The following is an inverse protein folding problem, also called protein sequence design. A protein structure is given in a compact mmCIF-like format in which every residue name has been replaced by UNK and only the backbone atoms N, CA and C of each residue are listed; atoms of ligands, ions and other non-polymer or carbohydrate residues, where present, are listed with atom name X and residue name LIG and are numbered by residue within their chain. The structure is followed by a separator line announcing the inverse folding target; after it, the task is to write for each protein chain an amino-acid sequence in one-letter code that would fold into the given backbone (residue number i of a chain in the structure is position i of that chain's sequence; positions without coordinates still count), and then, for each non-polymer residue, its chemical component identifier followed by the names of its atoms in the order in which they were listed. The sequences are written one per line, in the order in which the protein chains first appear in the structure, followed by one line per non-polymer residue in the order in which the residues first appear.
data_IF_672763737300
#
_entry.id   IF_672763737300
#
_cell.length_a   1.000
_cell.length_b   1.000
_cell.length_c   1.000
_cell.angle_alpha   90.00
_cell.angle_beta   90.00
_cell.angle_gamma   90.00
#
_symmetry.space_group_name_H-M   'P 1'
#
loop_
_entity.id
_entity.type
_entity.pdbx_description
1 polymer ?
#
# COMPACT_ATOMS: atom_id res chain seq x y z
N UNK A 1 -58.75 -4.58 34.84
CA UNK A 1 -59.71 -3.26 34.67
C UNK A 1 -58.96 -2.00 34.94
N UNK A 2 -59.09 -1.16 34.42
CA UNK A 2 -59.98 -1.20 33.50
C UNK A 2 -59.25 -0.65 32.01
N UNK A 3 -59.90 -0.48 31.11
CA UNK A 3 -59.82 0.20 29.49
C UNK A 3 -59.61 1.39 29.58
N UNK A 4 -59.18 2.21 28.49
CA UNK A 4 -59.07 3.64 27.97
C UNK A 4 -59.18 3.50 26.70
N UNK A 5 -60.16 4.19 26.05
CA UNK A 5 -60.51 4.04 24.63
C UNK A 5 -59.79 5.57 23.95
N UNK A 6 -59.69 5.06 22.72
CA UNK A 6 -59.04 6.14 21.81
C UNK A 6 -59.85 7.27 21.42
N UNK A 7 -59.59 8.17 21.67
CA UNK A 7 -60.29 9.10 20.88
C UNK A 7 -59.86 9.71 19.68
N UNK A 8 -60.43 9.88 18.07
CA UNK A 8 -59.73 10.44 17.21
C UNK A 8 -60.28 11.36 17.10
N UNK A 9 -59.21 12.71 16.52
CA UNK A 9 -59.08 13.73 16.39
C UNK A 9 -59.08 14.19 15.05
N UNK A 10 -60.56 14.83 14.46
CA UNK A 10 -60.36 15.02 12.86
C UNK A 10 -59.56 16.54 12.94
N UNK A 11 -58.91 16.91 11.64
CA UNK A 11 -58.01 17.83 11.27
C UNK A 11 -58.85 18.40 9.84
N UNK A 12 -59.69 19.36 9.83
CA UNK A 12 -59.96 19.85 8.46
C UNK A 12 -58.92 20.15 7.37
N UNK A 13 -59.34 19.81 6.26
CA UNK A 13 -59.10 19.90 4.74
C UNK A 13 -59.32 21.20 4.39
N UNK A 14 -58.26 22.38 4.41
CA UNK A 14 -58.65 23.77 3.17
C UNK A 14 -57.46 23.64 2.21
N UNK A 15 -58.73 23.82 1.57
CA UNK A 15 -58.24 23.75 -0.28
C UNK A 15 -58.10 25.15 -0.68
N UNK A 16 -56.95 25.68 -1.19
CA UNK A 16 -56.59 26.79 -2.04
C UNK A 16 -56.21 27.16 -3.19
N UNK A 17 -57.04 27.40 -4.06
CA UNK A 17 -57.20 27.33 -5.38
C UNK A 17 -56.09 28.54 -5.38
N UNK A 18 -55.66 27.91 -7.06
CA UNK A 18 -54.80 28.22 -8.11
C UNK A 18 -54.69 29.83 -8.68
N UNK A 19 -53.28 30.31 -8.92
CA UNK A 19 -53.14 31.80 -9.75
C UNK A 19 -52.07 31.36 -10.27
N UNK A 20 -52.31 31.18 -11.42
CA UNK A 20 -51.16 31.39 -12.23
C UNK A 20 -50.76 32.34 -12.30
N UNK A 21 -49.49 32.89 -12.69
CA UNK A 21 -48.89 34.29 -13.48
C UNK A 21 -47.47 33.55 -14.11
N UNK A 22 -48.50 33.58 -15.55
CA UNK A 22 -47.32 33.77 -16.47
C UNK A 22 -46.12 35.05 -16.25
N UNK A 23 -44.76 35.03 -16.27
CA UNK A 23 -44.49 36.33 -16.68
C UNK A 23 -43.09 35.57 -17.38
N UNK A 24 -42.46 35.70 -18.17
CA UNK A 24 -41.56 35.69 -19.57
C UNK A 24 -40.16 35.75 -19.06
N UNK A 25 -39.42 35.07 -19.98
CA UNK A 25 -38.82 34.36 -20.27
C UNK A 25 -37.54 35.37 -20.57
N UNK A 26 -36.75 35.25 -20.44
CA UNK A 26 -35.18 35.86 -20.62
C UNK A 26 -34.52 35.29 -20.22
N UNK A 27 -33.70 34.46 -21.55
CA UNK A 27 -32.68 33.95 -21.74
C UNK A 27 -31.40 34.36 -21.07
N UNK A 28 -30.85 33.66 -20.28
CA UNK A 28 -29.42 33.78 -19.93
C UNK A 28 -28.82 32.50 -19.89
N UNK A 29 -28.27 32.23 -21.27
CA UNK A 29 -27.51 31.15 -21.18
C UNK A 29 -26.19 30.43 -20.04
N UNK A 30 -26.91 30.19 -19.35
CA UNK A 30 -25.90 29.89 -17.74
C UNK A 30 -25.27 28.20 -18.34
N UNK A 31 -24.05 28.59 -18.83
CA UNK A 31 -23.65 26.96 -18.74
C UNK A 31 -23.65 26.56 -17.14
N UNK A 32 -24.02 25.43 -17.39
CA UNK A 32 -23.96 24.73 -16.27
C UNK A 32 -22.52 24.34 -15.98
N UNK A 33 -22.16 24.74 -15.08
CA UNK A 33 -20.66 25.15 -13.99
C UNK A 33 -20.97 23.44 -13.42
N UNK A 34 -20.88 22.35 -14.35
CA UNK A 34 -21.04 21.57 -13.55
C UNK A 34 -20.34 20.90 -12.52
N UNK A 35 -20.45 20.43 -11.40
CA UNK A 35 -19.71 19.83 -10.16
C UNK A 35 -18.48 19.76 -10.30
N UNK A 36 -17.18 20.96 -10.14
CA UNK A 36 -16.09 20.87 -10.25
C UNK A 36 -15.59 20.07 -8.97
N UNK A 37 -16.13 19.56 -8.19
CA UNK A 37 -15.78 18.70 -6.99
C UNK A 37 -15.08 17.37 -7.63
N UNK A 38 -14.24 16.70 -6.55
CA UNK A 38 -13.69 15.39 -6.69
C UNK A 38 -13.31 14.71 -5.33
N UNK A 39 -14.35 13.52 -4.60
CA UNK A 39 -13.67 13.26 -3.26
C UNK A 39 -12.88 11.84 -3.32
N UNK A 40 -11.50 12.16 -2.91
CA UNK A 40 -10.30 11.05 -3.19
C UNK A 40 -10.53 10.35 -1.81
N UNK A 41 -10.03 8.71 -1.93
CA UNK A 41 -10.26 8.37 -0.38
C UNK A 41 -9.02 7.54 -0.99
N UNK A 42 -7.90 8.13 0.48
CA UNK A 42 -6.13 7.51 0.00
C UNK A 42 -5.73 6.88 1.66
N UNK A 43 -5.05 6.04 1.44
CA UNK A 43 -3.78 5.73 2.85
C UNK A 43 -3.59 7.01 3.32
N UNK A 44 -3.19 6.83 4.48
CA UNK A 44 -2.18 7.86 5.48
C UNK A 44 -1.04 7.86 5.50
N UNK A 45 -0.21 7.74 4.57
CA UNK A 45 1.18 7.07 3.96
C UNK A 45 1.99 8.92 3.42
N UNK A 46 3.38 9.17 3.70
CA UNK A 46 3.87 10.28 3.80
C UNK A 46 3.63 10.69 2.50
N UNK A 47 3.80 10.50 1.01
CA UNK A 47 3.33 10.79 -0.01
C UNK A 47 2.14 11.19 -0.52
N UNK A 48 1.07 10.36 0.43
CA UNK A 48 -0.28 11.09 0.46
C UNK A 48 -0.48 12.18 1.15
N UNK A 49 -0.07 12.26 2.63
CA UNK A 49 0.07 13.47 2.85
C UNK A 49 0.44 14.99 2.12
N UNK A 50 1.75 14.47 2.31
CA UNK A 50 2.21 15.63 0.32
C UNK A 50 1.19 16.19 -0.26
N UNK A 51 1.26 15.14 -1.47
CA UNK A 51 0.24 15.64 -2.27
C UNK A 51 -1.32 16.21 -1.80
N UNK A 52 -1.64 15.58 -0.45
CA UNK A 52 -2.86 16.65 0.25
C UNK A 52 -2.66 17.95 0.47
N UNK A 53 -1.29 18.34 0.94
CA UNK A 53 -0.76 19.69 0.83
C UNK A 53 -0.38 20.66 -0.22
N UNK A 54 -0.56 19.96 -0.84
CA UNK A 54 -0.03 20.65 -2.62
C UNK A 54 -0.99 21.01 -3.29
N UNK A 55 -1.91 20.00 -3.38
CA UNK A 55 -3.32 20.06 -4.40
C UNK A 55 -3.80 20.97 -4.01
N UNK A 56 -4.33 21.81 -2.90
CA UNK A 56 -4.92 23.14 -2.62
C UNK A 56 -4.37 24.32 -3.63
N UNK A 57 -2.93 24.50 -3.23
CA UNK A 57 -2.34 25.39 -3.58
C UNK A 57 -2.06 24.80 -5.30
N UNK A 58 -1.71 23.83 -6.28
CA UNK A 58 -1.46 24.17 -7.38
C UNK A 58 -2.49 23.67 -8.17
N UNK A 59 -2.90 22.57 -7.64
CA UNK A 59 -3.67 21.89 -8.77
C UNK A 59 -5.63 22.55 -8.70
N UNK A 60 -5.84 23.06 -7.36
CA UNK A 60 -7.35 23.32 -7.69
C UNK A 60 -7.32 25.19 -8.07
N UNK A 61 -5.77 25.40 -7.85
CA UNK A 61 -5.76 27.09 -8.47
C UNK A 61 -5.68 26.83 -9.90
N UNK A 62 -5.22 26.06 -10.39
CA UNK A 62 -4.58 26.11 -11.80
C UNK A 62 -5.89 25.51 -12.58
N UNK A 63 -6.63 24.73 -12.06
CA UNK A 63 -8.07 23.66 -12.78
C UNK A 63 -9.27 24.44 -12.21
N UNK A 64 -9.99 25.07 -11.31
CA UNK A 64 -10.54 25.05 -10.48
C UNK A 64 -11.52 23.80 -10.03
N UNK A 65 -10.54 22.86 -10.07
CA UNK A 65 -11.34 21.30 -9.41
C UNK A 65 -10.67 21.38 -7.97
N UNK A 66 -12.13 21.61 -7.34
CA UNK A 66 -11.87 21.06 -5.45
C UNK A 66 -11.30 19.25 -5.90
N UNK A 67 -10.96 19.05 -4.81
CA UNK A 67 -10.52 17.83 -4.27
C UNK A 67 -11.07 18.02 -2.58
N UNK A 68 -11.74 16.77 -2.14
CA UNK A 68 -11.98 16.37 -1.11
C UNK A 68 -10.87 15.09 -0.69
N UNK A 69 -10.40 15.00 0.25
CA UNK A 69 -9.61 14.08 0.83
C UNK A 69 -10.52 13.39 2.25
N UNK A 70 -10.19 12.03 1.98
CA UNK A 70 -10.27 11.52 2.72
C UNK A 70 -9.08 10.72 3.14
N UNK A 71 -8.50 10.42 4.37
CA UNK A 71 -7.63 9.83 4.47
C UNK A 71 -7.54 8.72 5.84
N UNK A 72 -7.20 7.70 5.43
CA UNK A 72 -7.56 6.47 6.56
C UNK A 72 -6.07 5.54 7.21
N UNK A 73 -5.97 4.80 8.16
CA UNK A 73 -5.07 3.46 8.37
C UNK A 73 -4.94 2.77 6.97
N UNK A 74 -4.14 2.10 6.45
CA UNK A 74 -4.26 1.06 5.23
C UNK A 74 -5.59 0.13 5.39
N UNK A 75 -5.29 -0.73 7.08
CA UNK A 75 -6.21 -1.84 6.60
C UNK A 75 -7.54 -0.50 6.36
N UNK A 76 -8.16 0.05 7.25
CA UNK A 76 -9.02 0.89 7.08
C UNK A 76 -9.69 1.53 5.93
N UNK A 77 -8.71 1.81 5.20
CA UNK A 77 -8.95 2.22 3.76
C UNK A 77 -9.53 1.64 2.77
N UNK A 78 -8.66 0.29 2.71
CA UNK A 78 -8.92 -0.95 2.18
C UNK A 78 -10.11 -1.57 1.97
N UNK A 79 -10.72 -1.68 3.18
CA UNK A 79 -12.34 -2.05 3.06
C UNK A 79 -13.05 -0.89 3.51
N UNK A 80 -12.80 -0.27 2.85
CA UNK A 80 -13.75 1.13 3.18
C UNK A 80 -14.19 1.60 1.51
N UNK A 81 -12.60 1.35 0.65
CA UNK A 81 -12.36 1.07 -1.01
C UNK A 81 -13.53 -0.11 -1.33
N UNK A 82 -12.98 -1.04 -1.15
CA UNK A 82 -14.38 -2.18 -1.44
C UNK A 82 -15.47 -2.42 -0.93
N UNK A 83 -16.18 -1.84 -0.05
CA UNK A 83 -17.36 -1.32 -0.15
C UNK A 83 -18.09 -0.53 -1.02
N UNK A 84 -17.44 0.79 -1.02
CA UNK A 84 -17.82 1.89 -1.92
C UNK A 84 -17.75 0.76 -3.51
N UNK A 85 -16.02 0.86 -3.79
CA UNK A 85 -16.15 0.32 -5.24
C UNK A 85 -17.31 -0.92 -5.50
N UNK A 86 -17.22 -1.83 -5.04
CA UNK A 86 -18.28 -2.94 -4.84
C UNK A 86 -19.68 -2.29 -4.97
N UNK A 87 -20.19 -1.63 -4.34
CA UNK A 87 -21.23 -0.90 -3.92
C UNK A 87 -22.21 -0.35 -5.52
N UNK A 88 -20.46 0.09 -5.99
CA UNK A 88 -21.16 1.71 -6.91
C UNK A 88 -21.94 2.73 -6.05
N UNK A 89 -20.88 3.23 -4.77
CA UNK A 89 -22.50 3.71 -3.80
C UNK A 89 -21.48 5.44 -4.04
N UNK A 90 -20.31 5.46 -4.54
CA UNK A 90 -20.10 7.05 -5.34
C UNK A 90 -19.85 8.44 -3.74
N UNK A 91 -19.17 7.46 -3.34
CA UNK A 91 -18.68 8.08 -1.99
C UNK A 91 -17.60 8.67 -2.42
N UNK A 92 -16.30 8.01 -3.18
CA UNK A 92 -15.39 8.65 -3.53
C UNK A 92 -15.30 8.62 -5.38
N UNK A 93 -14.82 8.99 -5.80
CA UNK A 93 -14.56 9.47 -7.31
C UNK A 93 -12.99 8.84 -7.45
N UNK A 94 -12.25 8.70 -7.00
CA UNK A 94 -11.13 8.24 -7.27
C UNK A 94 -10.43 7.42 -5.62
N UNK A 95 -9.97 6.49 -5.75
CA UNK A 95 -9.22 5.87 -4.54
C UNK A 95 -7.87 5.40 -5.19
N UNK A 96 -7.23 5.36 -3.67
CA UNK A 96 -5.87 4.72 -3.96
C UNK A 96 -5.78 3.22 -3.82
N UNK A 97 -5.54 2.35 -4.65
CA UNK A 97 -5.51 1.15 -5.03
C UNK A 97 -4.12 0.30 -5.21
N UNK A 98 -4.16 -1.08 -5.29
CA UNK A 98 -2.96 -1.66 -5.84
C UNK A 98 -2.89 -2.43 -7.16
N UNK A 99 -1.44 -3.13 -7.48
CA UNK A 99 -1.75 -4.25 -8.08
C UNK A 99 -2.08 -4.88 -7.93
N UNK A 100 -2.28 -5.55 -6.57
CA UNK A 100 -3.08 -6.38 -6.08
C UNK A 100 -4.80 -6.41 -6.33
N UNK A 101 -5.52 -5.11 -6.50
CA UNK A 101 -6.65 -4.90 -5.99
C UNK A 101 -7.50 -4.56 -7.83
N UNK A 102 -6.26 -4.87 -8.59
CA UNK A 102 -6.87 -4.23 -10.26
C UNK A 102 -7.21 -5.19 -11.10
N UNK A 103 -6.62 -6.31 -10.66
CA UNK A 103 -7.12 -7.43 -11.79
C UNK A 103 -8.58 -7.71 -11.23
N UNK A 104 -9.09 -8.09 -10.26
CA UNK A 104 -10.32 -8.46 -9.19
C UNK A 104 -11.54 -7.20 -9.65
N UNK A 105 -10.95 -5.88 -9.13
CA UNK A 105 -11.63 -5.16 -9.43
C UNK A 105 -12.47 -4.48 -10.88
N UNK A 106 -11.69 -4.70 -11.80
CA UNK A 106 -11.39 -4.57 -12.84
C UNK A 106 -12.53 -5.99 -13.37
N UNK A 107 -12.47 -6.79 -13.57
CA UNK A 107 -12.86 -8.47 -13.90
C UNK A 107 -14.93 -7.54 -13.16
N UNK A 108 -14.30 -7.13 -12.33
CA UNK A 108 -15.89 -6.77 -11.39
C UNK A 108 -16.47 -5.76 -12.00
N UNK A 109 -15.89 -5.59 -12.39
CA UNK A 109 -16.67 -3.99 -13.40
C UNK A 109 -16.54 -2.41 -12.44
N UNK A 110 -15.62 -2.73 -11.31
CA UNK A 110 -16.07 -1.56 -10.14
C UNK A 110 -14.83 0.18 -11.29
N UNK A 111 -14.24 -0.48 -11.64
CA UNK A 111 -12.61 0.49 -11.78
C UNK A 111 -13.47 0.88 -13.81
N UNK A 112 -13.30 1.76 -14.04
CA UNK A 112 -13.52 2.83 -14.97
C UNK A 112 -11.78 2.69 -16.15
N UNK A 113 -11.59 1.69 -17.11
CA UNK A 113 -10.86 2.20 -17.99
C UNK A 113 -10.15 3.50 -18.48
N UNK A 114 -8.72 3.05 -18.20
CA UNK A 114 -7.76 4.75 -18.49
C UNK A 114 -7.11 4.87 -19.77
N UNK A 115 -7.40 3.92 -20.38
CA UNK A 115 -6.31 3.84 -21.73
C UNK A 115 -6.77 4.81 -22.92
N UNK A 116 -8.60 5.41 -23.04
CA UNK A 116 -9.07 6.74 -23.82
C UNK A 116 -8.15 7.95 -23.14
N UNK A 117 -8.13 8.31 -22.06
CA UNK A 117 -7.80 8.66 -21.51
C UNK A 117 -6.14 9.30 -21.45
N UNK A 118 -5.09 8.02 -21.18
CA UNK A 118 -4.27 8.51 -21.29
C UNK A 118 -3.86 8.65 -22.54
N UNK A 119 -3.78 7.94 -23.47
CA UNK A 119 -3.99 7.92 -24.71
C UNK A 119 -4.15 9.36 -25.73
N UNK A 120 -5.22 10.52 -24.64
CA UNK A 120 -5.38 11.61 -25.52
C UNK A 120 -4.42 12.78 -24.69
N UNK A 121 -3.73 12.39 -23.59
CA UNK A 121 -3.00 13.36 -22.50
C UNK A 121 -1.78 12.84 -22.78
N UNK A 122 -1.12 13.61 -23.98
CA UNK A 122 0.54 13.61 -24.19
C UNK A 122 1.35 13.89 -23.23
N UNK A 123 0.59 15.35 -22.68
CA UNK A 123 1.22 16.03 -21.50
C UNK A 123 1.98 15.34 -20.08
N UNK A 124 1.02 13.78 -20.04
CA UNK A 124 1.39 12.99 -19.03
C UNK A 124 2.67 12.14 -19.67
N UNK A 125 2.81 12.14 -20.57
CA UNK A 125 3.47 10.73 -20.85
C UNK A 125 3.53 9.69 -20.42
N UNK A 126 2.91 8.77 -20.81
CA UNK A 126 2.69 7.64 -20.22
C UNK A 126 3.99 6.70 -20.66
N UNK A 127 4.81 6.54 -22.23
CA UNK A 127 5.77 6.12 -22.34
C UNK A 127 6.79 6.23 -20.90
N UNK A 128 6.73 7.15 -20.51
CA UNK A 128 7.64 7.74 -19.35
C UNK A 128 7.73 6.19 -17.98
N UNK A 129 6.39 6.23 -17.90
CA UNK A 129 6.03 4.63 -17.07
C UNK A 129 6.68 3.52 -17.07
N UNK A 130 7.51 3.14 -16.14
CA UNK A 130 8.20 1.95 -16.10
C UNK A 130 7.02 0.67 -16.92
N UNK A 131 7.93 0.10 -17.42
CA UNK A 131 6.63 -1.31 -18.16
C UNK A 131 6.14 -1.99 -17.40
N UNK A 132 6.91 -2.78 -16.03
CA UNK A 132 6.14 -3.38 -14.84
C UNK A 132 5.68 -2.69 -14.09
N UNK A 133 5.48 -1.11 -13.86
CA UNK A 133 4.53 -0.64 -13.32
C UNK A 133 3.04 -0.66 -14.12
N UNK A 134 3.21 -0.03 -15.35
CA UNK A 134 2.14 -0.12 -16.02
C UNK A 134 1.77 -1.71 -16.45
N UNK A 135 2.33 -2.81 -16.71
CA UNK A 135 1.79 -3.75 -16.86
C UNK A 135 0.89 -4.60 -15.35
N UNK A 136 2.02 -4.32 -14.19
CA UNK A 136 1.15 -4.56 -13.06
C UNK A 136 -0.33 -3.95 -12.65
N UNK A 137 -0.76 -2.79 -13.68
CA UNK A 137 -2.05 -2.07 -13.56
C UNK A 137 -2.88 -2.33 -14.07
N UNK A 138 -2.54 -3.13 -15.30
CA UNK A 138 -2.92 -3.46 -16.65
C UNK A 138 -4.00 -5.18 -16.38
N UNK A 139 -4.98 -5.19 -16.42
CA UNK A 139 -5.72 -6.28 -16.38
C UNK A 139 -6.22 -6.96 -17.42
N UNK A 140 -7.10 -8.25 -17.30
CA UNK A 140 -6.57 -9.59 -18.00
C UNK A 140 -7.36 -9.38 -19.46
N UNK A 141 -8.17 -7.87 -19.77
CA UNK A 141 -8.95 -7.43 -20.96
C UNK A 141 -7.63 -6.68 -21.76
N UNK A 142 -6.55 -6.42 -21.23
CA UNK A 142 -5.79 -5.86 -21.41
C UNK A 142 -5.52 -3.99 -21.44
N UNK A 143 -6.51 -3.92 -20.52
CA UNK A 143 -6.64 -2.39 -20.51
C UNK A 143 -6.37 -1.87 -19.12
N UNK A 144 -5.62 -0.64 -19.15
CA UNK A 144 -5.42 0.32 -17.82
C UNK A 144 -6.29 0.81 -17.30
N UNK A 145 -6.31 0.19 -15.75
CA UNK A 145 -7.46 0.66 -15.10
C UNK A 145 -7.08 0.95 -13.77
N UNK A 146 -5.81 1.36 -13.69
CA UNK A 146 -5.10 2.42 -12.67
C UNK A 146 -4.10 3.43 -13.17
N UNK A 147 -3.27 4.03 -12.65
CA UNK A 147 -2.03 5.10 -13.12
C UNK A 147 -1.40 5.13 -11.72
N UNK A 148 0.21 4.69 -11.70
CA UNK A 148 0.77 4.55 -10.82
C UNK A 148 1.01 5.85 -10.08
N UNK A 149 0.59 6.13 -8.56
CA UNK A 149 1.68 6.98 -8.07
C UNK A 149 2.74 7.08 -7.74
N UNK A 150 3.27 5.97 -6.87
CA UNK A 150 4.80 5.56 -6.76
C UNK A 150 4.51 3.82 -6.68
N UNK A 151 6.13 3.31 -7.24
CA UNK A 151 6.03 1.94 -7.15
C UNK A 151 7.39 1.45 -6.20
N UNK A 152 7.54 0.64 -5.27
CA UNK A 152 8.29 0.23 -4.24
C UNK A 152 8.70 -1.63 -4.55
N UNK A 153 9.71 -1.58 -4.01
CA UNK A 153 10.15 -3.17 -3.40
C UNK A 153 10.15 -3.22 -2.14
N UNK A 154 10.31 -3.65 -1.37
CA UNK A 154 11.30 -4.25 0.14
C UNK A 154 12.90 -4.33 -0.14
N UNK A 155 13.19 -3.55 0.96
CA UNK A 155 14.82 -3.62 1.64
C UNK A 155 15.38 -3.36 2.79
N UNK A 156 16.46 -3.97 3.25
CA UNK A 156 16.40 -4.20 4.47
C UNK A 156 17.33 -2.34 4.95
N UNK A 157 16.90 -1.62 5.83
CA UNK A 157 17.34 -0.54 6.71
C UNK A 157 17.85 -0.54 7.25
N UNK A 158 19.70 -0.24 7.84
CA UNK A 158 19.73 -0.25 9.51
C UNK A 158 20.90 0.93 10.06
N UNK A 159 20.68 0.79 11.16
CA UNK A 159 21.45 2.12 11.48
C UNK A 159 23.27 2.11 11.43
N UNK A 160 23.67 2.76 10.16
CA UNK A 160 25.09 2.73 10.23
C UNK A 160 26.16 3.09 11.35
N UNK A 161 25.48 3.73 11.99
CA UNK A 161 26.49 4.68 13.68
C UNK A 161 26.65 3.68 14.05
N UNK A 162 24.95 3.12 14.41
CA UNK A 162 25.02 1.68 15.51
C UNK A 162 25.62 0.61 15.27
N UNK A 163 25.74 0.32 14.18
CA UNK A 163 26.63 -1.10 13.27
C UNK A 163 28.22 -0.78 13.89
N UNK A 164 28.45 0.76 13.49
CA UNK A 164 30.50 1.10 13.39
C UNK A 164 30.21 1.10 14.80
N UNK A 165 29.81 1.37 15.44
CA UNK A 165 29.73 1.86 17.17
C UNK A 165 30.28 -0.08 17.91
N UNK A 166 29.21 -0.62 17.12
CA UNK A 166 29.35 -2.17 17.83
C UNK A 166 30.80 -2.94 16.90
N UNK A 167 31.34 -2.55 15.48
CA UNK A 167 32.31 -2.83 15.04
C UNK A 167 31.73 -4.03 14.45
N UNK A 168 30.61 -3.78 13.89
CA UNK A 168 29.61 -4.86 12.81
C UNK A 168 29.61 -3.88 11.13
N UNK A 169 29.74 -5.25 10.26
CA UNK A 169 29.57 -4.17 9.17
C UNK A 169 27.97 -5.37 8.67
N UNK A 170 27.39 -4.27 7.89
CA UNK A 170 26.05 -5.61 7.13
C UNK A 170 26.20 -5.62 5.48
N UNK A 171 26.70 -6.98 5.77
CA UNK A 171 26.52 -7.25 3.85
C UNK A 171 25.83 -6.55 2.98
N UNK A 172 26.16 -7.19 1.77
CA UNK A 172 25.61 -5.96 0.86
C UNK A 172 23.95 -6.70 0.58
N UNK A 173 24.08 -8.14 0.21
CA UNK A 173 23.04 -9.16 0.29
C UNK A 173 22.99 -9.96 1.40
N UNK A 174 22.53 -9.23 2.51
CA UNK A 174 22.39 -10.50 4.21
C UNK A 174 21.29 -11.82 3.78
N UNK A 175 21.82 -12.83 4.41
CA UNK A 175 21.02 -13.76 4.78
C UNK A 175 20.17 -13.13 5.86
N UNK A 176 18.64 -13.77 6.31
CA UNK A 176 17.89 -13.53 7.46
C UNK A 176 18.49 -14.32 8.56
N UNK A 177 19.60 -15.32 8.51
CA UNK A 177 20.06 -15.25 9.58
C UNK A 177 21.35 -14.35 10.05
N UNK A 178 22.02 -13.73 9.28
CA UNK A 178 23.13 -12.44 9.55
C UNK A 178 22.30 -11.26 10.35
N UNK A 179 21.12 -11.19 9.56
CA UNK A 179 19.92 -10.07 10.08
C UNK A 179 19.86 -10.48 11.42
N UNK A 180 19.53 -11.55 11.56
CA UNK A 180 19.01 -12.44 13.17
C UNK A 180 20.77 -11.78 14.24
N UNK A 181 21.76 -12.57 13.75
CA UNK A 181 22.68 -12.34 14.65
C UNK A 181 23.26 -10.80 14.54
N UNK A 182 22.85 -9.92 13.47
CA UNK A 182 23.21 -8.31 13.98
C UNK A 182 22.09 -7.51 14.60
N UNK A 183 20.67 -8.30 14.65
CA UNK A 183 19.54 -7.94 15.70
C UNK A 183 19.98 -8.03 16.95
N UNK A 184 21.31 -9.13 17.37
CA UNK A 184 20.90 -9.63 18.71
C UNK A 184 22.17 -9.29 19.24
N UNK A 185 22.98 -8.54 18.72
CA UNK A 185 24.02 -7.62 18.79
C UNK A 185 23.74 -5.80 19.18
N UNK A 186 23.41 -5.69 18.28
CA UNK A 186 22.46 -4.23 18.53
C UNK A 186 21.26 -4.44 19.11
N UNK A 187 20.42 -4.55 19.94
CA UNK A 187 19.76 -5.16 20.81
C UNK A 187 20.24 -3.87 22.00
N UNK A 188 19.45 -2.80 22.34
CA UNK A 188 19.67 -2.47 23.71
C UNK A 188 20.91 -1.78 23.57
N UNK A 189 21.64 -1.61 22.34
CA UNK A 189 22.97 -0.90 22.06
C UNK A 189 23.14 0.80 22.39
N UNK A 190 21.81 1.13 22.30
CA UNK A 190 21.43 2.52 22.96
C UNK A 190 19.94 1.97 23.93
N UNK A 191 19.81 3.15 24.69
CA UNK A 191 18.74 2.81 26.44
C UNK A 191 17.77 3.12 24.91
N UNK A 192 16.68 2.14 25.15
CA UNK A 192 14.89 1.91 24.70
C UNK A 192 15.54 1.75 22.96
N UNK A 193 16.48 1.37 22.51
CA UNK A 193 16.49 0.83 21.00
C UNK A 193 16.37 -1.11 21.62
N UNK A 194 15.37 -1.12 20.14
CA UNK A 194 15.49 -2.35 19.57
C UNK A 194 16.48 -3.00 18.68
N UNK A 195 16.91 -4.28 18.74
CA UNK A 195 17.57 -4.70 17.49
C UNK A 195 16.95 -4.72 15.95
N UNK A 196 15.35 -4.87 15.57
CA UNK A 196 14.86 -4.82 14.76
C UNK A 196 13.59 -4.51 14.89
N UNK A 197 12.50 -3.29 14.12
CA UNK A 197 11.17 -3.52 13.79
C UNK A 197 10.89 -4.35 12.52
N UNK A 198 10.22 -5.67 12.77
CA UNK A 198 8.80 -6.31 11.43
C UNK A 198 7.25 -5.99 12.08
N UNK A 199 6.87 -6.10 10.90
CA UNK A 199 5.21 -5.18 10.94
C UNK A 199 4.47 -6.64 12.02
N UNK A 200 3.78 -6.32 12.97
CA UNK A 200 3.07 -7.51 13.68
C UNK A 200 1.52 -7.21 13.79
N UNK A 201 1.26 -5.98 13.23
CA UNK A 201 -0.05 -5.75 12.97
C UNK A 201 -0.69 -6.80 12.00
N UNK A 202 -2.07 -7.20 12.22
CA UNK A 202 -2.27 -7.91 11.33
C UNK A 202 -3.29 -7.03 10.38
N UNK A 203 -3.26 -7.74 9.27
CA UNK A 203 -3.48 -7.71 7.96
C UNK A 203 -2.64 -7.85 6.68
N UNK A 204 -3.73 -8.43 5.77
CA UNK A 204 -3.06 -8.95 4.36
C UNK A 204 -2.53 -7.88 4.06
N UNK A 205 -2.34 -6.63 4.20
CA UNK A 205 -1.64 -5.17 3.53
C UNK A 205 -0.32 -5.51 4.59
N UNK A 206 -0.27 -5.47 6.30
CA UNK A 206 0.56 -5.12 6.98
C UNK A 206 1.76 -6.26 7.60
N UNK A 207 0.90 -7.25 8.10
CA UNK A 207 2.37 -8.67 8.89
C UNK A 207 2.54 -9.49 7.46
N UNK A 208 0.88 -9.73 6.85
CA UNK A 208 1.58 -10.55 5.29
C UNK A 208 2.70 -9.94 4.21
N UNK A 209 2.63 -8.56 4.40
CA UNK A 209 3.33 -8.37 3.07
C UNK A 209 4.93 -8.85 3.51
N UNK A 210 5.56 -8.60 4.42
CA UNK A 210 7.10 -8.84 4.90
C UNK A 210 7.37 -10.32 5.02
N UNK A 211 6.07 -11.11 5.79
CA UNK A 211 6.07 -12.46 6.40
C UNK A 211 5.61 -13.02 4.93
N UNK A 212 5.23 -13.06 4.06
CA UNK A 212 5.01 -13.91 2.39
C UNK A 212 6.49 -13.50 2.07
N UNK A 213 7.16 -12.77 2.22
CA UNK A 213 8.66 -12.50 1.10
C UNK A 213 9.36 -13.70 2.10
N UNK A 214 9.15 -13.53 3.57
CA UNK A 214 10.44 -14.55 4.04
C UNK A 214 9.87 -15.80 4.27
N UNK A 215 8.61 -16.07 4.04
CA UNK A 215 8.25 -17.38 3.75
C UNK A 215 8.37 -18.24 2.37
N UNK A 216 8.55 -17.02 1.37
CA UNK A 216 9.10 -17.60 -0.26
C UNK A 216 10.35 -17.68 0.20
N UNK A 217 11.60 -17.01 0.44
CA UNK A 217 12.95 -17.33 0.62
C UNK A 217 12.97 -18.51 1.27
N UNK A 218 12.37 -18.91 2.54
CA UNK A 218 12.43 -20.05 3.35
C UNK A 218 12.65 -21.41 2.47
N UNK A 219 11.92 -21.31 1.14
CA UNK A 219 11.52 -22.26 0.52
C UNK A 219 9.88 -22.66 0.90
N UNK A 220 9.00 -21.63 1.37
CA UNK A 220 7.73 -21.74 1.68
C UNK A 220 6.83 -21.33 0.52
N UNK A 221 5.80 -21.76 0.57
CA UNK A 221 4.31 -21.14 -0.37
C UNK A 221 3.31 -21.47 0.75
N UNK A 222 2.03 -20.47 -0.03
CA UNK A 222 0.65 -20.87 -0.02
C UNK A 222 -0.28 -21.90 0.15
N UNK A 223 0.37 -22.13 -1.51
CA UNK A 223 -0.52 -23.08 -1.97
C UNK A 223 0.30 -24.06 -3.21
N UNK A 224 0.06 -25.43 -3.38
CA UNK A 224 0.73 -26.21 -4.44
C UNK A 224 0.26 -25.56 -5.71
N UNK A 225 1.03 -26.32 -7.02
CA UNK A 225 -0.30 -26.29 -8.31
C UNK A 225 -0.94 -26.87 -8.14
N UNK A 226 -1.63 -27.79 -7.14
CA UNK A 226 -3.21 -28.15 -6.98
C UNK A 226 -3.49 -27.50 -6.19
N UNK A 227 -3.85 -26.43 -5.70
CA UNK A 227 -4.49 -25.43 -4.77
C UNK A 227 -4.37 -26.71 -3.39
N UNK A 228 -3.53 -27.29 -3.31
CA UNK A 228 -2.94 -27.59 -1.52
C UNK A 228 -2.69 -26.68 -0.88
N UNK A 229 -3.32 -25.94 0.11
CA UNK A 229 -2.23 -25.38 1.40
C UNK A 229 -1.37 -25.87 1.80
N UNK A 230 -0.30 -25.24 1.73
CA UNK A 230 1.09 -25.24 2.33
C UNK A 230 1.63 -24.64 3.62
N UNK A 231 0.37 -24.08 4.77
CA UNK A 231 0.70 -22.99 5.83
C UNK A 231 1.30 -23.95 7.35
N UNK A 232 0.94 -25.35 7.32
CA UNK A 232 1.99 -26.47 7.88
C UNK A 232 3.23 -27.07 7.27
N UNK A 233 3.18 -26.86 5.86
CA UNK A 233 4.83 -27.02 5.64
C UNK A 233 5.90 -26.89 6.29
N UNK A 234 6.89 -28.02 6.64
CA UNK A 234 7.90 -27.82 7.56
C UNK A 234 8.55 -26.36 7.02
N UNK A 235 8.59 -25.81 5.74
CA UNK A 235 8.69 -24.66 5.14
C UNK A 235 8.54 -23.13 5.77
N UNK A 236 7.35 -23.33 5.51
CA UNK A 236 6.47 -22.02 6.22
C UNK A 236 6.27 -22.07 7.55
N UNK A 237 6.19 -23.55 8.66
CA UNK A 237 6.41 -23.54 10.00
C UNK A 237 7.84 -22.77 10.01
N UNK A 238 8.60 -23.19 9.50
CA UNK A 238 10.51 -22.27 9.78
C UNK A 238 10.22 -21.36 9.77
N UNK A 239 9.89 -20.24 8.39
CA UNK A 239 10.03 -19.07 8.26
C UNK A 239 9.17 -18.61 8.76
N UNK A 240 7.74 -18.96 9.67
CA UNK A 240 7.06 -18.54 10.39
C UNK A 240 7.71 -17.98 11.75
N UNK A 241 8.60 -19.05 12.60
CA UNK A 241 8.79 -19.29 13.98
C UNK A 241 10.33 -18.26 13.52
N UNK A 242 10.78 -18.65 12.81
CA UNK A 242 12.26 -17.31 12.81
C UNK A 242 11.46 -15.88 12.65
N UNK A 243 10.30 -15.53 12.09
CA UNK A 243 10.11 -14.51 11.79
C UNK A 243 9.34 -13.98 13.41
N UNK A 244 8.21 -14.91 14.04
CA UNK A 244 7.82 -14.90 15.53
C UNK A 244 8.77 -14.25 16.46
N UNK A 245 10.07 -15.81 16.19
CA UNK A 245 11.08 -15.70 16.92
C UNK A 245 11.79 -14.59 17.06
N UNK A 246 12.14 -13.87 15.75
CA UNK A 246 13.43 -12.66 15.92
C UNK A 246 12.38 -11.62 16.86
N UNK A 247 11.07 -11.26 16.06
CA UNK A 247 10.52 -9.72 16.98
C UNK A 247 10.03 -10.06 18.07
N UNK A 248 9.62 -11.26 18.82
CA UNK A 248 9.57 -11.10 20.06
C UNK A 248 10.91 -11.20 21.03
N UNK A 249 12.15 -11.50 20.48
CA UNK A 249 13.68 -11.47 21.06
C UNK A 249 14.41 -10.19 20.75
N UNK A 250 13.88 -9.32 19.76
CA UNK A 250 14.73 -8.10 19.80
C UNK A 250 13.92 -7.45 18.52
N UNK A 251 12.51 -7.40 18.99
CA UNK A 251 11.57 -6.26 18.43
C UNK A 251 11.41 -5.36 19.56
N UNK A 252 10.31 -4.60 19.08
CA UNK A 252 9.92 -3.56 20.61
C UNK A 252 8.50 -4.66 21.15
N UNK A 253 8.95 -3.65 22.63
CA UNK A 253 7.63 -4.68 23.19
C UNK A 253 5.97 -4.03 22.64
N UNK A 254 4.85 -4.54 22.06
CA UNK A 254 4.02 -4.45 21.64
C UNK A 254 4.33 -4.92 19.98
N UNK A 255 4.89 -5.03 19.89
CA UNK A 255 4.69 -5.28 18.38
C UNK A 255 3.87 -5.73 17.47
N UNK A 256 2.95 -6.82 17.89
CA UNK A 256 1.53 -6.99 17.41
C UNK A 256 0.83 -6.04 17.08
N UNK A 257 1.17 -4.96 17.47
CA UNK A 257 0.68 -3.79 16.93
C UNK A 257 0.87 -2.34 16.25
N UNK A 258 2.51 -3.23 15.38
CA UNK A 258 3.34 -1.99 14.65
C UNK A 258 2.93 -2.52 13.46
N UNK A 259 2.59 -1.85 12.49
CA UNK A 259 2.31 -1.53 11.04
C UNK A 259 3.79 -1.12 10.75
N UNK A 260 3.56 -0.64 9.40
CA UNK A 260 4.42 0.58 9.07
C UNK A 260 4.87 1.48 9.86
N UNK A 261 3.80 2.10 9.56
CA UNK A 261 3.38 3.71 10.17
C UNK A 261 4.31 3.74 11.57
N UNK A 262 4.32 2.55 12.58
CA UNK A 262 4.56 2.12 13.59
C UNK A 262 6.86 1.89 13.53
N UNK A 263 7.07 1.61 12.57
CA UNK A 263 7.92 0.95 12.38
C UNK A 263 9.08 1.97 11.92
N UNK A 264 8.18 2.60 10.94
CA UNK A 264 9.07 4.21 10.21
C UNK A 264 9.34 5.38 11.72
N UNK A 265 8.24 5.14 12.79
CA UNK A 265 8.27 6.09 14.02
C UNK A 265 9.43 5.93 14.40
N UNK A 266 9.87 4.16 15.08
CA UNK A 266 10.98 3.27 15.46
C UNK A 266 12.11 4.06 14.97
N UNK A 267 12.01 3.42 14.02
CA UNK A 267 13.49 3.84 12.96
C UNK A 267 13.74 5.35 13.21
N UNK A 268 12.98 6.21 12.61
CA UNK A 268 13.10 7.54 12.73
C UNK A 268 13.38 8.24 14.04
N UNK A 269 12.93 7.42 14.97
CA UNK A 269 12.97 7.83 16.76
C UNK A 269 13.91 7.34 16.94
N UNK A 270 14.53 6.22 16.20
CA UNK A 270 16.24 6.00 16.65
C UNK A 270 15.58 4.84 18.09
N UNK A 271 14.58 4.44 17.85
CA UNK A 271 13.76 3.36 18.77
C UNK A 271 14.53 1.70 18.44
N UNK A 272 14.85 1.61 16.79
CA UNK A 272 15.33 0.34 15.89
C UNK A 272 16.25 0.93 15.50
N UNK A 273 17.14 -0.27 15.57
CA UNK A 273 18.46 -0.43 14.87
C UNK A 273 18.41 -0.80 13.05
N UNK A 274 17.31 -1.43 12.72
CA UNK A 274 16.77 -2.06 11.54
C UNK A 274 15.37 -2.23 11.67
N UNK A 275 15.17 -2.40 9.75
CA UNK A 275 13.71 -2.36 10.22
C UNK A 275 13.95 -2.76 8.18
N UNK A 276 13.20 -4.11 8.07
CA UNK A 276 12.63 -4.67 6.53
C UNK A 276 11.49 -4.45 6.87
N UNK A 277 11.36 -3.68 5.26
CA UNK A 277 10.30 -3.36 4.71
C UNK A 277 10.03 -2.15 3.31
N UNK A 278 9.45 -1.55 2.78
CA UNK A 278 8.85 -0.68 1.74
C UNK A 278 10.18 -0.31 1.94
N UNK A 279 10.56 0.14 0.35
CA UNK A 279 11.50 0.98 -0.35
C UNK A 279 11.16 2.80 0.03
N UNK A 280 9.70 2.61 0.14
CA UNK A 280 9.03 4.25 -0.18
C UNK A 280 9.22 4.75 0.91
N UNK A 281 9.69 3.96 2.06
CA UNK A 281 10.10 4.89 3.35
C UNK A 281 11.62 5.08 3.93
N UNK A 282 12.17 5.10 2.70
CA UNK A 282 13.95 5.71 2.50
C UNK A 282 13.62 7.36 2.95
N UNK A 283 12.80 7.95 1.60
CA UNK A 283 12.77 9.55 1.83
C UNK A 283 12.11 10.15 2.87
N UNK A 284 11.19 9.17 3.65
CA UNK A 284 11.20 9.89 5.13
C UNK A 284 12.09 9.92 5.84
N UNK A 285 13.02 8.69 5.71
CA UNK A 285 14.57 8.85 6.67
C UNK A 285 15.04 9.32 6.37
N UNK A 286 15.43 9.79 5.32
CA UNK A 286 16.56 10.99 4.68
C UNK A 286 15.79 12.19 4.19
N UNK A 287 15.03 12.70 5.07
CA UNK A 287 14.02 14.16 4.47
C UNK A 287 14.68 15.04 5.24
N UNK A 288 14.74 16.46 5.32
CA UNK A 288 15.47 17.37 5.50
C UNK A 288 15.42 17.68 7.26
N UNK A 289 14.65 17.17 7.62
CA UNK A 289 14.51 17.25 9.35
C UNK A 289 14.37 15.80 9.94
N UNK A 290 14.89 14.97 9.21
CA UNK A 290 15.15 13.52 9.63
C UNK A 290 16.07 13.65 10.84
N UNK A 291 15.73 13.00 11.86
CA UNK A 291 16.70 13.11 13.01
C UNK A 291 17.62 11.87 12.51
N UNK A 292 17.30 11.20 11.84
CA UNK A 292 18.19 9.82 11.10
C UNK A 292 18.68 10.01 10.11
N UNK A 293 18.57 11.55 9.26
CA UNK A 293 18.99 11.78 7.82
C UNK A 293 20.61 11.42 8.04
N UNK A 294 20.90 10.42 6.31
CA UNK A 294 22.76 10.16 6.63
C UNK A 294 22.67 8.84 7.30
N UNK A 295 22.16 8.60 8.09
CA UNK A 295 22.51 7.55 9.44
C UNK A 295 21.98 6.11 9.14
N UNK A 296 21.19 5.99 7.98
CA UNK A 296 20.76 4.56 7.62
C UNK A 296 21.28 4.25 6.21
N UNK A 297 21.77 3.17 6.46
CA UNK A 297 22.02 2.47 4.79
C UNK A 297 21.44 1.66 4.39
N UNK A 298 20.92 1.25 3.56
CA UNK A 298 19.78 0.06 2.40
C UNK A 298 20.74 -0.98 1.89
N UNK A 299 20.35 -2.37 2.02
CA UNK A 299 20.69 -3.21 1.42
C UNK A 299 19.40 -3.79 0.92
N UNK A 300 19.87 -5.04 0.02
CA UNK A 300 18.34 -6.07 -0.79
C UNK A 300 18.07 -6.53 0.42
N UNK A 301 16.80 -6.70 0.47
CA UNK A 301 15.89 -7.80 1.01
C UNK A 301 16.92 -8.90 1.44
N UNK A 302 16.37 -9.63 2.59
CA UNK A 302 17.15 -10.56 3.45
C UNK A 302 16.80 -11.76 2.67
N UNK A 303 18.10 -12.75 1.98
CA UNK A 303 17.64 -14.06 1.34
C UNK A 303 17.83 -15.23 2.28
N UNK A 304 17.20 -16.36 1.76
CA UNK A 304 17.79 -17.67 2.72
C UNK A 304 18.36 -18.52 1.12
N UNK A 305 16.73 -19.04 0.89
CA UNK A 305 16.98 -20.16 -0.53
C UNK A 305 16.89 -19.35 -1.74
N UNK A 306 16.74 -18.38 -1.74
CA UNK A 306 16.49 -17.24 -3.22
C UNK A 306 17.60 -16.09 -3.58
N UNK A 307 17.55 -16.12 -4.67
CA UNK A 307 18.47 -15.05 -5.26
C UNK A 307 18.20 -13.37 -5.02
N UNK A 308 16.66 -13.48 -4.56
CA UNK A 308 15.72 -12.19 -4.39
C UNK A 308 14.93 -12.36 -3.38
N UNK A 309 14.41 -11.56 -2.56
CA UNK A 309 13.06 -11.48 -1.54
C UNK A 309 12.37 -10.04 -1.63
N UNK A 310 13.15 -9.25 -2.17
CA UNK A 310 12.30 -7.94 -2.47
C UNK A 310 10.57 -8.24 -2.75
N UNK A 311 9.62 -7.28 -2.45
CA UNK A 311 8.26 -7.42 -3.36
C UNK A 311 7.98 -6.68 -4.83
N UNK A 312 7.03 -6.41 -5.14
CA UNK A 312 6.60 -5.78 -6.77
C UNK A 312 5.29 -4.62 -5.48
N UNK A 313 5.12 -3.19 -5.28
CA UNK A 313 3.99 -3.00 -4.98
C UNK A 313 3.86 -1.64 -5.68
N UNK A 314 2.58 -1.36 -6.05
CA UNK A 314 2.15 -0.19 -6.51
C UNK A 314 1.00 0.32 -6.39
N UNK A 315 1.35 1.77 -5.46
CA UNK A 315 0.10 2.49 -5.42
C UNK A 315 -0.17 3.14 -6.32
N UNK A 316 -1.37 3.42 -6.63
CA UNK A 316 -2.03 3.99 -7.60
C UNK A 316 -3.63 4.24 -7.69
N UNK A 317 -3.96 5.21 -8.34
CA UNK A 317 -4.83 5.59 -8.16
C UNK A 317 -5.64 4.94 -9.59
N UNK A 318 -7.45 4.35 -8.85
CA UNK A 318 -8.17 3.61 -9.47
C UNK A 318 -9.37 4.74 -9.82
N UNK A 319 -10.24 4.54 -10.34
CA UNK A 319 -11.27 6.27 -10.67
C UNK A 319 -12.52 4.57 -10.53
N UNK A 320 -13.42 4.84 -9.89
CA UNK A 320 -14.59 3.97 -9.73
C UNK A 320 -15.59 4.29 -10.71
N UNK A 321 -16.17 3.05 -11.25
CA UNK A 321 -16.71 3.16 -12.96
C UNK A 321 -17.86 4.34 -12.58
N UNK A 322 -18.84 4.25 -11.37
CA UNK A 322 -20.02 4.39 -11.46
C UNK A 322 -19.83 6.35 -11.14
N UNK A 323 -18.51 7.22 -11.36
CA UNK A 323 -18.37 8.41 -11.22
C UNK A 323 -18.95 9.39 -12.07
N UNK A 324 -19.26 10.07 -11.46
CA UNK A 324 -20.26 11.22 -12.48
C UNK A 324 -18.86 12.75 -12.91
N UNK A 325 -17.93 12.43 -12.50
CA UNK A 325 -16.78 13.43 -12.68
C UNK A 325 -15.44 12.36 -13.33
N UNK A 326 -15.98 11.84 -14.61
CA UNK A 326 -14.59 10.67 -15.09
C UNK A 326 -13.08 11.97 -15.68
N UNK A 327 -13.78 12.99 -16.38
CA UNK A 327 -13.15 13.77 -16.76
C UNK A 327 -12.21 14.69 -15.67
N UNK A 328 -12.58 14.86 -14.63
CA UNK A 328 -12.01 16.10 -13.17
C UNK A 328 -11.16 14.67 -12.69
N UNK A 329 -11.25 13.59 -12.37
CA UNK A 329 -10.92 12.16 -11.96
C UNK A 329 -9.57 12.08 -12.56
N UNK A 330 -9.32 11.93 -14.21
CA UNK A 330 -8.18 11.97 -14.85
C UNK A 330 -7.61 13.32 -14.76
N UNK A 331 -8.07 14.31 -15.05
CA UNK A 331 -7.27 15.52 -14.70
C UNK A 331 -6.24 15.49 -13.69
N UNK A 332 -7.03 15.52 -11.68
CA UNK A 332 -6.59 14.89 -10.66
C UNK A 332 -5.29 14.05 -10.63
N UNK A 333 -5.93 12.67 -10.86
CA UNK A 333 -4.71 11.61 -11.42
C UNK A 333 -3.33 11.61 -12.06
N UNK A 334 -3.68 12.31 -13.65
CA UNK A 334 -2.62 12.62 -14.37
C UNK A 334 -1.53 13.63 -13.82
N UNK A 335 -2.46 14.77 -13.04
CA UNK A 335 -1.54 15.92 -12.26
C UNK A 335 -0.89 15.02 -11.40
N UNK A 336 -1.44 14.27 -10.41
CA UNK A 336 -0.51 13.64 -9.07
C UNK A 336 0.21 12.73 -9.87
N UNK A 337 0.47 12.33 -10.56
CA UNK A 337 1.51 11.24 -11.15
C UNK A 337 2.67 11.74 -12.09
N UNK A 338 2.45 12.82 -12.21
CA UNK A 338 3.11 13.50 -13.56
C UNK A 338 4.36 14.05 -13.48
N UNK A 339 5.26 14.25 -14.38
CA UNK A 339 6.70 14.66 -13.66
C UNK A 339 6.38 15.66 -13.06
N UNK A 340 5.69 16.60 -13.27
CA UNK A 340 5.73 17.87 -12.73
C UNK A 340 5.05 17.79 -11.18
N UNK A 341 4.71 16.99 -11.21
CA UNK A 341 4.07 16.80 -9.55
C UNK A 341 5.30 16.36 -8.91
N UNK A 342 6.34 15.79 -9.52
CA UNK A 342 7.14 15.08 -8.90
C UNK A 342 8.50 16.13 -8.43
N UNK A 343 8.44 16.55 -8.95
CA UNK A 343 9.24 18.02 -9.26
C UNK A 343 8.77 18.56 -8.26
N UNK A 344 7.81 19.20 -8.67
CA UNK A 344 6.53 20.16 -7.27
C UNK A 344 6.94 19.78 -6.07
N UNK A 345 7.38 18.22 -5.54
CA UNK A 345 7.30 17.77 -4.41
C UNK A 345 8.79 17.78 -4.11
N UNK A 346 10.04 17.31 -4.89
CA UNK A 346 11.25 18.08 -4.93
C UNK A 346 11.50 18.95 -4.25
N UNK A 347 10.85 20.41 -5.24
CA UNK A 347 10.94 21.77 -4.91
C UNK A 347 10.22 22.76 -3.69
N UNK A 348 9.46 21.54 -3.34
CA UNK A 348 8.52 22.09 -1.78
C UNK A 348 8.77 21.04 -0.70
N UNK A 349 9.15 19.92 -0.44
CA UNK A 349 9.63 18.92 0.26
C UNK A 349 11.19 18.16 0.69
N UNK A 350 12.04 18.55 -0.76
CA UNK A 350 13.41 18.47 -0.81
C UNK A 350 13.29 16.63 -1.51
N UNK A 351 13.85 16.57 -2.90
CA UNK A 351 13.93 15.51 -3.58
C UNK A 351 14.00 13.70 -2.83
N UNK A 352 14.63 13.66 -2.20
CA UNK A 352 14.10 12.23 -1.09
C UNK A 352 12.80 11.94 -0.83
N UNK A 353 11.36 12.77 -1.10
CA UNK A 353 10.31 12.68 -0.77
C UNK A 353 9.78 12.50 -1.89
N UNK A 354 10.28 12.84 -3.09
CA UNK A 354 9.93 12.21 -4.96
C UNK A 354 9.12 10.88 -4.22
N UNK A 355 7.73 10.73 -4.89
CA UNK A 355 7.25 9.43 -5.27
C UNK A 355 7.41 9.04 -6.08
N UNK A 356 8.90 8.34 -6.02
CA UNK A 356 9.55 7.50 -7.20
C UNK A 356 8.94 5.92 -7.21
N UNK A 357 9.22 5.14 -8.00
CA UNK A 357 9.63 4.01 -8.65
C UNK A 357 8.37 3.89 -9.83
N UNK A 358 7.74 4.51 -10.10
CA UNK A 358 7.02 4.86 -11.31
C UNK A 358 7.52 5.22 -12.64
N UNK A 359 8.69 6.28 -13.11
CA UNK A 359 9.11 6.91 -13.72
C UNK A 359 10.46 6.65 -14.43
N UNK A 360 10.86 6.59 -15.43
CA UNK A 360 11.93 6.23 -15.99
C UNK A 360 12.74 7.82 -15.92
N UNK A 361 12.35 8.46 -15.98
CA UNK A 361 13.03 10.24 -15.82
C UNK A 361 13.07 10.28 -14.51
N UNK A 362 12.21 10.27 -13.45
CA UNK A 362 12.58 10.35 -11.93
C UNK A 362 14.29 9.71 -11.59
N UNK A 363 14.50 8.70 -11.97
CA UNK A 363 16.28 8.29 -12.14
C UNK A 363 17.08 8.55 -12.48
N UNK A 364 16.56 9.43 -13.59
CA UNK A 364 17.75 10.44 -14.51
C UNK A 364 17.57 11.76 -13.97
N UNK A 365 16.79 12.05 -13.23
CA UNK A 365 16.78 13.83 -12.72
C UNK A 365 18.02 13.72 -11.29
N UNK A 366 19.09 14.67 -11.76
CA UNK A 366 20.38 15.14 -11.03
C UNK A 366 20.10 15.48 -9.81
N UNK A 367 18.67 15.92 -9.35
CA UNK A 367 18.57 16.61 -8.03
C UNK A 367 17.97 15.16 -7.00
N UNK A 368 17.24 14.63 -7.53
CA UNK A 368 16.58 13.14 -7.16
C UNK A 368 18.42 12.49 -7.01
N UNK A 369 18.61 12.51 -7.86
CA UNK A 369 20.64 11.11 -7.85
C UNK A 369 20.94 11.91 -6.59
N UNK A 370 21.39 13.44 -6.21
CA UNK A 370 22.14 13.51 -5.74
C UNK A 370 21.52 13.64 -4.05
N UNK A 371 20.36 13.45 -3.64
CA UNK A 371 19.45 13.84 -2.65
C UNK A 371 19.36 11.96 -2.05
N UNK A 372 18.75 11.50 -3.07
CA UNK A 372 18.37 10.17 -2.66
C UNK A 372 19.26 9.23 -3.05
N UNK A 373 20.83 9.34 -3.37
CA UNK A 373 21.55 8.22 -4.03
C UNK A 373 21.92 7.36 -3.28
N UNK A 374 21.87 7.58 -1.46
CA UNK A 374 21.95 6.62 -0.71
C UNK A 374 21.12 5.43 -0.82
N UNK A 375 20.03 5.73 -1.63
CA UNK A 375 18.72 4.72 -1.63
C UNK A 375 18.07 4.30 -2.87
N UNK A 376 18.19 5.33 -3.66
CA UNK A 376 17.67 5.08 -5.03
C UNK A 376 18.15 4.30 -5.97
N UNK A 377 19.46 3.97 -5.94
CA UNK A 377 19.67 2.95 -6.84
C UNK A 377 19.90 1.43 -6.04
N UNK A 378 19.92 1.36 -4.77
CA UNK A 378 19.15 0.14 -4.12
C UNK A 378 17.20 -0.39 -4.54
N UNK A 379 16.63 0.79 -4.28
CA UNK A 379 15.21 1.05 -4.95
C UNK A 379 14.97 0.41 -6.24
N UNK A 380 15.89 0.76 -7.26
CA UNK A 380 15.51 0.35 -8.79
C UNK A 380 16.36 -0.51 -8.63
N UNK A 381 17.36 -1.37 -8.00
CA UNK A 381 17.66 -2.56 -8.08
C UNK A 381 16.87 -3.46 -7.46
N UNK A 382 16.14 -3.35 -6.40
CA UNK A 382 15.21 -4.11 -5.88
C UNK A 382 13.71 -4.36 -6.53
N UNK A 383 13.24 -3.37 -7.38
CA UNK A 383 12.43 -3.15 -8.16
C UNK A 383 12.57 -4.09 -9.23
N UNK A 384 13.61 -4.07 -10.08
CA UNK A 384 13.98 -4.84 -11.15
C UNK A 384 14.25 -6.31 -10.75
N UNK A 385 14.54 -6.82 -9.91
CA UNK A 385 15.20 -8.06 -9.00
C UNK A 385 13.81 -8.85 -8.75
N UNK A 386 12.38 -8.27 -8.42
CA UNK A 386 11.26 -8.56 -8.22
C UNK A 386 10.80 -9.86 -9.36
N UNK A 387 10.47 -11.21 -9.21
CA UNK A 387 10.03 -11.56 -9.58
C UNK A 387 8.43 -12.54 -9.30
N UNK A 388 7.71 -11.87 -9.79
CA UNK A 388 5.80 -11.93 -9.16
C UNK A 388 5.36 -13.58 -9.66
N UNK A 389 6.13 -14.17 -10.89
CA UNK A 389 5.91 -15.39 -11.54
C UNK A 389 6.54 -16.49 -10.24
N UNK A 390 8.00 -16.29 -9.91
CA UNK A 390 8.79 -17.26 -8.85
C UNK A 390 9.16 -16.66 -8.17
N UNK A 391 8.43 -16.41 -6.99
CA UNK A 391 9.26 -15.38 -5.60
C UNK A 391 10.12 -16.35 -4.77
N UNK A 392 9.68 -17.43 -4.68
CA UNK A 392 10.11 -18.74 -4.25
C UNK A 392 10.63 -19.63 -5.24
N UNK A 393 11.04 -20.80 -4.24
CA UNK A 393 11.96 -21.60 -4.90
C UNK A 393 10.50 -23.27 -5.22
N UNK A 394 9.10 -23.22 -4.29
CA UNK A 394 8.53 -23.48 -4.78
C UNK A 394 7.30 -23.47 -5.85
N UNK A 395 7.24 -24.49 -7.31
CA UNK A 395 5.92 -23.84 -8.05
C UNK A 395 4.78 -23.64 -7.30
N UNK A 396 3.98 -22.59 -8.00
CA UNK A 396 2.82 -22.06 -6.83
C UNK A 396 1.35 -22.02 -8.30
N UNK A 397 0.27 -21.83 -7.93
CA UNK A 397 -0.67 -21.69 -8.54
C UNK A 397 -1.27 -20.10 -9.51
N UNK A 398 -0.96 -18.74 -8.77
CA UNK A 398 -1.27 -17.97 -8.75
C UNK A 398 0.42 -17.34 -9.14
N UNK A 399 0.72 -15.83 -9.08
CA UNK A 399 1.40 -14.58 -9.51
C UNK A 399 1.40 -14.27 -8.38
N UNK A 400 2.56 -13.10 -7.69
CA UNK A 400 2.13 -12.53 -6.51
C UNK A 400 3.64 -12.93 -5.76
N UNK A 401 4.31 -12.06 -5.22
CA UNK A 401 5.08 -11.94 -4.46
C UNK A 401 5.10 -12.21 -2.63
N UNK A 402 4.29 -10.72 -2.47
CA UNK A 402 3.80 -10.64 -1.18
C UNK A 402 2.71 -10.93 -0.48
N UNK A 403 1.77 -11.34 -1.90
CA UNK A 403 0.57 -11.66 -1.70
C UNK A 403 0.18 -13.05 -2.43
N UNK A 404 -0.73 -13.50 -2.67
CA UNK A 404 -1.42 -14.91 -3.19
C UNK A 404 -2.38 -13.93 -4.24
N UNK A 405 -2.27 -13.81 -5.12
CA UNK A 405 -3.18 -12.77 -6.25
C UNK A 405 -4.56 -13.48 -6.75
N UNK A 406 -5.49 -13.51 -5.50
CA UNK A 406 -6.46 -13.92 -5.91
C UNK A 406 -7.82 -13.01 -4.80
N UNK A 407 -8.93 -13.33 -5.39
CA UNK A 407 -9.52 -12.06 -4.15
C UNK A 407 -9.81 -12.25 -2.93
N UNK A 408 -9.66 -13.62 -2.54
CA UNK A 408 -10.24 -14.70 -1.39
C UNK A 408 -9.18 -14.25 -0.31
N UNK A 409 -7.84 -13.24 -0.80
CA UNK A 409 -6.98 -13.36 -0.26
C UNK A 409 -6.57 -12.17 0.72
N UNK A 410 -7.84 -11.18 0.52
CA UNK A 410 -7.61 -10.12 1.46
C UNK A 410 -8.36 -10.55 2.58
N UNK A 411 -9.56 -11.58 2.47
CA UNK A 411 -10.18 -12.17 3.85
C UNK A 411 -8.98 -13.35 4.58
N UNK A 412 -8.74 -14.28 3.58
CA UNK A 412 -7.46 -15.12 4.05
C UNK A 412 -6.54 -14.90 4.92
N UNK A 413 -5.72 -13.64 3.94
CA UNK A 413 -4.58 -13.06 4.58
C UNK A 413 -4.61 -12.39 6.27
N UNK A 414 -6.15 -11.49 6.05
CA UNK A 414 -6.01 -11.15 7.36
C UNK A 414 -6.87 -12.15 8.57
N UNK A 415 -7.30 -12.85 8.33
CA UNK A 415 -7.28 -14.03 9.53
C UNK A 415 -6.08 -14.93 9.48
N UNK A 416 -5.27 -15.39 8.74
CA UNK A 416 -4.30 -15.59 9.19
C UNK A 416 -3.18 -14.60 9.65
N UNK A 417 -3.00 -13.75 9.29
CA UNK A 417 -2.22 -12.63 10.09
C UNK A 417 -2.79 -12.47 11.90
N UNK A 418 -4.04 -12.24 11.91
CA UNK A 418 -4.61 -12.36 13.30
C UNK A 418 -3.87 -13.68 14.11
N UNK A 419 -4.07 -15.01 13.11
CA UNK A 419 -3.65 -16.26 14.26
C UNK A 419 -1.94 -15.45 14.52
N UNK A 420 -1.03 -15.66 13.55
CA UNK A 420 0.10 -14.95 13.52
C UNK A 420 0.12 -13.99 14.54
N UNK A 421 -0.58 -12.90 14.48
CA UNK A 421 0.24 -11.83 15.31
C UNK A 421 -0.33 -12.25 17.12
N UNK A 422 -1.52 -13.35 16.94
CA UNK A 422 -1.40 -13.65 18.07
C UNK A 422 -0.13 -14.02 18.77
N UNK A 423 0.78 -15.12 18.27
CA UNK A 423 1.84 -16.02 18.17
C UNK A 423 3.19 -14.74 18.82
N UNK A 424 2.72 -13.80 17.90
CA UNK A 424 3.97 -12.62 18.45
C UNK A 424 3.66 -11.71 19.82
N UNK A 425 2.12 -11.38 20.32
CA UNK A 425 1.84 -11.27 21.54
C UNK A 425 2.11 -12.13 22.07
N UNK A 426 2.56 -13.59 22.29
CA UNK A 426 2.63 -14.69 23.17
C UNK A 426 1.60 -15.57 23.67
N UNK A 427 0.32 -14.89 22.72
CA UNK A 427 -1.02 -15.68 23.12
C UNK A 427 -1.22 -17.58 22.61
N UNK A 428 -0.47 -17.58 21.66
CA UNK A 428 -0.64 -18.86 21.64
C UNK A 428 0.63 -19.64 20.68
N UNK A 429 1.12 -20.64 20.75
CA UNK A 429 2.59 -21.03 19.37
C UNK A 429 2.08 -20.88 18.06
N UNK A 430 3.21 -20.65 17.81
CA UNK A 430 3.38 -20.28 15.72
C UNK A 430 2.22 -22.15 15.34
N UNK A 431 2.79 -22.85 16.10
CA UNK A 431 2.17 -24.45 15.15
C UNK A 431 0.68 -24.23 15.63
N UNK A 432 0.33 -24.26 16.45
CA UNK A 432 -1.10 -23.65 16.98
C UNK A 432 -1.85 -22.38 15.91
N UNK A 433 -0.70 -21.63 15.89
CA UNK A 433 -1.91 -20.36 15.05
C UNK A 433 -1.14 -20.68 13.16
N UNK A 434 -0.89 -21.69 12.62
CA UNK A 434 -0.08 -22.01 11.23
C UNK A 434 -1.57 -23.82 10.93
N UNK A 435 -1.94 -24.30 12.59
CA UNK A 435 -2.57 -25.05 12.22
C UNK A 435 -4.29 -24.92 12.02
N UNK A 436 -4.53 -23.63 12.33
CA UNK A 436 -5.67 -22.60 11.94
C UNK A 436 -5.26 -22.04 10.68
N UNK A 437 -4.86 -21.80 10.44
CA UNK A 437 -4.24 -20.91 8.83
C UNK A 437 -4.32 -21.57 8.01
N UNK A 438 -4.03 -23.38 8.32
CA UNK A 438 -3.78 -24.21 7.23
C UNK A 438 -5.46 -24.52 7.13
N UNK A 439 -6.14 -24.37 7.75
CA UNK A 439 -7.51 -25.39 7.99
C UNK A 439 -8.72 -24.15 6.96
N UNK A 440 -8.41 -22.66 7.35
CA UNK A 440 -8.55 -21.18 6.46
C UNK A 440 -8.04 -21.34 4.75
N UNK A 441 -6.45 -22.12 5.09
CA UNK A 441 -6.02 -21.64 3.29
C UNK A 441 -6.98 -22.99 2.61
N UNK A 442 -6.62 -24.07 3.31
CA UNK A 442 -7.93 -25.13 2.58
C UNK A 442 -8.97 -25.04 2.28
N UNK A 443 -10.05 -24.20 2.66
CA UNK A 443 -11.06 -24.09 2.25
C UNK A 443 -10.80 -23.17 1.03
N UNK A 444 -10.25 -21.79 0.75
CA UNK A 444 -10.17 -21.36 -0.09
C UNK A 444 -9.32 -22.01 -1.50
N UNK A 445 -8.51 -22.76 -1.27
CA UNK A 445 -7.93 -23.63 -1.61
C UNK A 445 -9.21 -24.89 -2.34
N UNK A 446 -9.84 -24.99 -1.56
CA UNK A 446 -11.31 -26.04 -2.55
C UNK A 446 -12.10 -25.32 -3.40
N UNK A 447 -12.05 -24.29 -3.10
CA UNK A 447 -12.71 -23.47 -4.59
C UNK A 447 -12.10 -23.23 -6.00
N UNK A 448 -11.00 -24.04 -5.65
CA UNK A 448 -10.16 -23.77 -7.08
C UNK A 448 -9.75 -24.91 -7.75
N UNK A 449 -10.16 -26.45 -7.26
CA UNK A 449 -9.94 -27.65 -7.59
C UNK A 449 -11.22 -27.94 -8.17
#
# INVERSE_FOLDING_TARGET
MPVLTLRAARIPVVALTAGALLTGCAGMGGGSSGDKTIRVLMVNNPQMVDLQKLTKKYFTKETGITVNFTMMPENEVRDKISQDFANQARQYDVATISNFEVPFYAKNGWLMPLDGYAAKDKAFDQKDVLPSMRQSLTAEDGKLYAEPFYGESSFLMYRKDVLAEKHLKMPERPTWQQVADIASKVDGARKGMNGICLRGLPGWGELMAPLTTVVNTFGGTWFTKDWKAQLDSPEFIKATKFYVDLVRKHGEAGAAQSGFAECLNNLTQGKSAMWYDATSAAGSLEAAKSPVKGKIGYVQAPVEKTDSSGWLYTWAWGVQKATRHPDNAWKFISWASSKKYEELVGKSFGYANVPAGKRSSTYSNPDYRDTAGSFSEETRKAILAAKPRDPGVQPRPTIGIQFVDIPEFADLGTKVAQEISAAIAGKQSVESALKKSQQLAEKVGEEYR
#
